data_IF_946548873355
#
_entry.id   IF_946548873355
#
_cell.length_a   1.000
_cell.length_b   1.000
_cell.length_c   1.000
_cell.angle_alpha   90.00
_cell.angle_beta   90.00
_cell.angle_gamma   90.00
#
_symmetry.space_group_name_H-M   'P 1'
#
loop_
_entity.id
_entity.type
_entity.pdbx_description
1 polymer ?
#
# COMPACT_ATOMS: atom_id res chain seq x y z
N UNK A 1 20.10 -29.61 -14.70
CA UNK A 1 20.23 -30.81 -14.73
C UNK A 1 19.93 -31.80 -13.53
N UNK A 2 18.74 -32.59 -14.06
CA UNK A 2 18.47 -33.44 -13.41
C UNK A 2 18.04 -35.09 -13.61
N UNK A 3 19.20 -36.06 -14.08
CA UNK A 3 19.02 -37.13 -14.34
C UNK A 3 18.21 -38.11 -13.63
N UNK A 4 17.23 -38.38 -14.46
CA UNK A 4 16.57 -39.60 -12.79
C UNK A 4 17.76 -41.38 -13.51
N UNK A 5 17.88 -41.56 -12.37
CA UNK A 5 18.57 -42.40 -12.43
C UNK A 5 17.91 -44.23 -12.26
N UNK A 6 17.41 -44.80 -12.96
CA UNK A 6 16.63 -46.47 -12.86
C UNK A 6 17.37 -46.91 -11.92
N UNK A 7 16.66 -47.35 -10.89
CA UNK A 7 17.38 -48.64 -9.79
C UNK A 7 16.56 -49.74 -11.02
N UNK A 8 17.35 -50.40 -11.21
CA UNK A 8 17.14 -52.02 -10.88
C UNK A 8 16.91 -52.90 -9.82
N UNK A 9 15.91 -53.59 -9.91
CA UNK A 9 15.64 -54.77 -8.67
C UNK A 9 15.46 -56.07 -9.28
N UNK A 10 16.30 -56.95 -9.12
CA UNK A 10 16.50 -58.03 -9.71
C UNK A 10 15.91 -58.98 -8.67
N UNK A 11 15.70 -60.24 -9.35
CA UNK A 11 15.67 -61.77 -8.85
C UNK A 11 14.64 -62.06 -7.54
N UNK A 12 13.57 -63.28 -7.77
CA UNK A 12 13.87 -64.26 -7.58
C UNK A 12 13.33 -65.08 -8.25
N UNK A 13 13.80 -66.25 -9.00
CA UNK A 13 13.53 -67.08 -10.20
C UNK A 13 13.20 -68.86 -9.40
N UNK A 14 12.56 -69.00 -10.04
CA UNK A 14 11.75 -70.87 -10.12
C UNK A 14 13.11 -71.60 -9.44
N UNK A 15 13.14 -72.56 -8.57
CA UNK A 15 12.42 -74.08 -9.05
C UNK A 15 12.96 -74.94 -7.63
N UNK A 16 12.59 -76.40 -7.46
CA UNK A 16 12.11 -77.55 -8.09
C UNK A 16 11.38 -78.31 -7.03
N UNK A 17 10.66 -79.24 -7.52
CA UNK A 17 10.27 -80.50 -6.67
C UNK A 17 11.14 -81.56 -6.49
N UNK A 18 11.26 -82.70 -5.91
CA UNK A 18 11.13 -83.56 -5.80
C UNK A 18 10.67 -84.37 -5.25
N UNK A 19 9.98 -85.75 -5.97
CA UNK A 19 9.47 -86.85 -5.49
C UNK A 19 9.80 -87.94 -4.45
N UNK A 20 8.76 -88.97 -3.96
CA UNK A 20 8.93 -90.23 -3.19
C UNK A 20 9.68 -90.75 -1.46
N UNK A 21 9.21 -91.29 -0.67
CA UNK A 21 9.45 -92.12 0.48
C UNK A 21 8.54 -92.27 1.25
N UNK A 22 7.70 -93.68 1.65
CA UNK A 22 6.87 -94.17 2.03
C UNK A 22 7.17 -94.24 3.34
N UNK A 23 6.37 -94.93 4.13
CA UNK A 23 6.18 -95.84 5.71
C UNK A 23 5.75 -95.33 6.39
N UNK A 24 4.19 -95.66 7.44
CA UNK A 24 3.74 -95.99 8.88
C UNK A 24 2.89 -96.28 8.62
N UNK A 25 2.35 -97.50 9.44
CA UNK A 25 0.80 -98.22 9.03
C UNK A 25 0.09 -97.66 10.89
N UNK A 26 -0.92 -97.36 10.65
CA UNK A 26 -1.97 -98.12 11.65
C UNK A 26 -3.67 -97.72 11.31
N UNK A 27 -4.22 -99.31 11.02
CA UNK A 27 -5.44 -99.78 11.50
C UNK A 27 -6.87 -98.59 12.13
N UNK A 28 -7.63 -98.45 11.35
CA UNK A 28 -8.88 -98.45 12.12
C UNK A 28 -9.61 -98.23 10.65
N UNK A 29 -10.30 -99.48 9.83
CA UNK A 29 -11.92 -99.32 8.88
C UNK A 29 -13.02 -99.35 10.19
N UNK A 30 -13.83 -97.67 10.28
CA UNK A 30 -14.73 -97.75 10.69
C UNK A 30 -15.93 -98.01 9.78
N UNK A 31 -16.94 -99.65 9.80
CA UNK A 31 -17.50 -100.27 9.26
C UNK A 31 -18.45 -99.41 9.33
N UNK A 32 -19.37 -99.17 8.25
CA UNK A 32 -21.09 -99.09 8.66
C UNK A 32 -21.85 -99.24 10.06
N UNK A 33 -22.20 -98.21 10.08
CA UNK A 33 -23.80 -98.19 10.90
C UNK A 33 -25.01 -97.57 10.15
N UNK A 34 -25.62 -98.29 9.59
CA UNK A 34 -27.36 -98.29 9.22
C UNK A 34 -27.94 -97.84 10.26
N UNK A 35 -29.17 -97.52 10.38
CA UNK A 35 -30.43 -96.82 11.23
C UNK A 35 -31.19 -97.22 10.10
N UNK A 36 -32.39 -98.10 10.72
CA UNK A 36 -33.22 -98.43 9.96
C UNK A 36 -33.89 -97.55 9.79
N UNK A 37 -34.32 -97.56 7.87
CA UNK A 37 -35.83 -97.20 7.40
C UNK A 37 -36.97 -97.67 8.45
N UNK A 38 -37.61 -96.49 9.06
CA UNK A 38 -39.30 -96.05 9.49
C UNK A 38 -39.90 -95.82 8.44
N UNK A 39 -40.83 -96.48 7.67
CA UNK A 39 -41.71 -95.60 6.86
C UNK A 39 -42.57 -94.53 7.62
N UNK A 40 -42.09 -93.73 7.35
CA UNK A 40 -42.62 -92.15 6.95
C UNK A 40 -42.31 -91.10 5.91
N UNK A 41 -43.33 -90.96 5.08
CA UNK A 41 -43.05 -89.95 3.86
C UNK A 41 -42.20 -88.90 4.49
N UNK A 42 -41.55 -88.47 2.93
CA UNK A 42 -40.85 -87.22 2.79
C UNK A 42 -40.18 -87.40 1.73
N UNK A 43 -40.46 -86.81 0.29
CA UNK A 43 -39.49 -86.67 -0.99
C UNK A 43 -38.10 -85.92 -0.24
N UNK A 44 -37.23 -86.49 -0.55
CA UNK A 44 -35.32 -85.38 -0.08
C UNK A 44 -34.98 -84.48 -1.05
N UNK A 45 -35.41 -83.08 -0.74
CA UNK A 45 -35.01 -81.76 -1.47
C UNK A 45 -33.62 -81.92 -0.94
N UNK A 46 -32.43 -81.07 -2.25
CA UNK A 46 -31.39 -80.90 -1.76
C UNK A 46 -31.09 -79.90 -0.57
N UNK A 47 -30.25 -80.17 0.93
CA UNK A 47 -30.54 -79.49 2.10
C UNK A 47 -30.39 -78.24 1.78
N UNK A 48 -29.90 -77.21 1.00
CA UNK A 48 -29.95 -75.57 0.84
C UNK A 48 -31.29 -75.20 -0.41
N UNK A 49 -32.00 -75.94 -0.75
CA UNK A 49 -32.79 -75.76 -1.25
C UNK A 49 -34.30 -76.24 -0.93
N UNK A 50 -34.70 -76.40 0.39
CA UNK A 50 -35.55 -77.21 1.16
C UNK A 50 -36.26 -75.55 1.88
N UNK A 51 -37.81 -75.23 0.26
CA UNK A 51 -38.20 -74.24 0.68
C UNK A 51 -39.25 -73.84 1.84
N UNK A 52 -39.14 -75.09 3.11
CA UNK A 52 -39.80 -74.92 4.36
C UNK A 52 -39.09 -74.04 5.37
N UNK A 53 -37.79 -73.56 5.52
CA UNK A 53 -36.77 -72.84 5.89
C UNK A 53 -37.40 -71.24 5.19
N UNK A 54 -37.36 -70.79 3.91
CA UNK A 54 -37.44 -69.41 3.49
C UNK A 54 -38.56 -68.92 3.98
N UNK A 55 -39.55 -68.98 4.39
CA UNK A 55 -40.26 -68.18 5.09
C UNK A 55 -39.72 -67.52 6.32
N UNK A 56 -39.41 -68.41 7.20
CA UNK A 56 -38.27 -67.94 8.05
C UNK A 56 -37.19 -67.14 7.62
N UNK A 57 -36.38 -67.53 7.27
CA UNK A 57 -35.12 -66.53 6.52
C UNK A 57 -35.55 -65.51 6.02
N UNK A 58 -36.66 -65.22 5.39
CA UNK A 58 -37.45 -63.74 4.45
C UNK A 58 -37.76 -62.97 6.16
N UNK A 59 -38.45 -63.91 7.07
CA UNK A 59 -38.98 -62.90 7.72
C UNK A 59 -37.72 -62.26 8.83
N UNK A 60 -36.55 -63.09 8.72
CA UNK A 60 -35.57 -62.49 9.69
C UNK A 60 -34.87 -61.85 9.06
N UNK A 61 -34.41 -61.81 7.51
CA UNK A 61 -34.00 -61.14 6.75
C UNK A 61 -34.82 -59.07 6.85
N UNK A 62 -35.89 -59.54 6.73
CA UNK A 62 -36.89 -58.21 6.61
C UNK A 62 -36.79 -57.74 8.01
N UNK A 63 -36.93 -58.30 9.27
CA UNK A 63 -36.06 -57.67 10.34
C UNK A 63 -35.16 -57.04 10.96
N UNK A 64 -34.09 -57.66 10.20
CA UNK A 64 -32.93 -57.60 10.42
C UNK A 64 -32.37 -56.65 9.33
N UNK A 65 -33.43 -56.64 8.14
CA UNK A 65 -32.53 -55.25 7.51
C UNK A 65 -33.77 -54.17 7.26
N UNK A 66 -35.04 -54.53 8.29
CA UNK A 66 -35.79 -53.33 8.56
C UNK A 66 -34.98 -52.63 9.77
N UNK A 67 -34.61 -53.54 10.76
CA UNK A 67 -33.67 -52.80 11.93
C UNK A 67 -32.53 -51.68 11.34
N UNK A 68 -31.69 -52.36 10.64
CA UNK A 68 -30.48 -51.78 10.26
C UNK A 68 -30.95 -50.42 9.16
N UNK A 69 -31.84 -50.45 8.53
CA UNK A 69 -32.43 -49.36 7.74
C UNK A 69 -33.09 -48.26 8.92
N UNK A 70 -33.76 -48.90 9.96
CA UNK A 70 -34.02 -47.98 10.78
C UNK A 70 -32.52 -47.09 11.74
N UNK A 71 -32.01 -47.72 11.59
CA UNK A 71 -30.27 -47.36 12.03
C UNK A 71 -29.98 -46.50 11.43
N UNK A 72 -29.23 -46.59 9.88
CA UNK A 72 -29.38 -45.80 8.94
C UNK A 72 -29.65 -44.60 8.64
N UNK A 73 -30.98 -44.76 8.35
CA UNK A 73 -31.83 -43.49 8.23
C UNK A 73 -31.88 -42.63 9.42
N UNK A 74 -32.18 -43.30 10.69
CA UNK A 74 -32.06 -42.27 11.75
C UNK A 74 -30.69 -41.48 12.31
N UNK A 75 -29.46 -42.34 12.09
CA UNK A 75 -28.14 -42.45 12.89
C UNK A 75 -27.28 -41.76 11.56
N UNK A 76 -27.10 -42.72 11.04
CA UNK A 76 -25.77 -42.16 9.89
C UNK A 76 -26.24 -41.18 8.67
N UNK A 77 -27.57 -41.10 7.98
CA UNK A 77 -28.00 -39.96 7.58
C UNK A 77 -27.59 -38.61 7.82
N UNK A 78 -28.62 -38.25 9.25
CA UNK A 78 -28.45 -37.00 9.87
C UNK A 78 -26.83 -36.91 10.39
N UNK A 79 -26.15 -37.75 10.38
CA UNK A 79 -24.38 -37.10 10.73
C UNK A 79 -23.98 -36.56 9.46
N UNK A 80 -24.11 -37.31 8.57
CA UNK A 80 -23.60 -37.05 7.39
C UNK A 80 -24.13 -35.57 6.24
N UNK A 81 -25.23 -35.63 6.66
CA UNK A 81 -26.20 -34.60 6.40
C UNK A 81 -25.46 -32.98 7.01
N UNK A 82 -25.50 -33.10 8.40
CA UNK A 82 -24.71 -32.36 9.36
C UNK A 82 -23.24 -31.93 9.03
N UNK A 83 -22.73 -32.50 8.39
CA UNK A 83 -21.61 -32.71 8.02
C UNK A 83 -21.16 -31.35 7.15
N UNK A 84 -21.82 -32.04 6.16
CA UNK A 84 -22.24 -31.45 4.09
C UNK A 84 -22.69 -30.08 5.21
N UNK A 85 -23.39 -29.68 5.93
CA UNK A 85 -24.43 -28.46 6.03
C UNK A 85 -23.08 -27.57 6.59
N UNK A 86 -22.25 -27.96 7.92
CA UNK A 86 -21.42 -27.70 8.01
C UNK A 86 -20.29 -26.75 7.32
N UNK A 87 -19.74 -27.77 6.61
CA UNK A 87 -19.01 -26.94 5.30
C UNK A 87 -19.62 -26.07 4.35
N UNK A 88 -20.62 -26.01 4.51
CA UNK A 88 -21.35 -25.47 3.39
C UNK A 88 -21.08 -24.07 3.85
N UNK A 89 -21.75 -24.10 5.05
CA UNK A 89 -22.29 -23.30 6.37
C UNK A 89 -21.07 -22.03 6.53
N UNK A 90 -19.41 -23.21 6.62
CA UNK A 90 -18.71 -22.72 6.78
C UNK A 90 -17.96 -22.48 5.46
N UNK A 91 -18.03 -22.04 4.31
CA UNK A 91 -17.84 -21.65 2.97
C UNK A 91 -18.49 -20.50 2.52
N UNK A 92 -19.77 -20.30 3.28
CA UNK A 92 -20.53 -19.33 3.17
C UNK A 92 -20.45 -17.97 3.94
N UNK A 93 -19.59 -18.05 5.05
CA UNK A 93 -19.47 -16.99 5.90
C UNK A 93 -17.92 -17.02 5.52
N UNK A 94 -17.45 -17.24 4.69
CA UNK A 94 -15.84 -17.44 4.69
C UNK A 94 -15.81 -16.40 3.15
N UNK A 95 -16.94 -17.18 1.79
CA UNK A 95 -17.51 -15.90 1.19
C UNK A 95 -17.68 -14.65 1.32
N UNK A 96 -18.91 -14.60 2.37
CA UNK A 96 -19.72 -13.50 2.88
C UNK A 96 -18.71 -12.56 3.14
N UNK A 97 -17.82 -13.19 4.53
CA UNK A 97 -16.44 -12.42 4.95
C UNK A 97 -15.37 -11.73 3.60
N UNK A 98 -15.23 -12.68 2.64
CA UNK A 98 -14.45 -12.21 1.56
C UNK A 98 -14.86 -11.15 1.01
N UNK A 99 -15.94 -10.80 0.26
CA UNK A 99 -17.31 -9.97 0.05
C UNK A 99 -16.60 -8.74 0.71
N UNK A 100 -17.49 -8.96 1.92
CA UNK A 100 -16.96 -7.85 3.19
C UNK A 100 -15.78 -7.00 2.84
N UNK A 101 -14.54 -8.05 3.10
CA UNK A 101 -13.33 -6.95 3.11
C UNK A 101 -12.97 -6.99 1.71
N UNK A 102 -13.31 -6.98 0.47
CA UNK A 102 -13.35 -6.75 -0.56
C UNK A 102 -13.86 -5.46 -0.96
N UNK A 103 -15.25 -5.28 -0.07
CA UNK A 103 -15.85 -4.26 -0.38
C UNK A 103 -15.45 -2.71 0.79
N UNK A 104 -14.84 -3.47 1.58
CA UNK A 104 -13.76 -2.21 2.48
C UNK A 104 -12.87 -2.01 1.99
N UNK A 105 -11.81 -2.88 1.27
CA UNK A 105 -10.58 -2.61 0.67
C UNK A 105 -10.91 -1.26 -1.05
N UNK A 106 -12.51 -1.80 -1.47
CA UNK A 106 -12.77 -0.95 -2.50
C UNK A 106 -12.52 0.38 -2.04
N UNK A 107 -13.33 0.43 -0.95
CA UNK A 107 -14.01 1.65 -0.23
C UNK A 107 -13.08 2.29 0.15
N UNK A 108 -11.64 1.70 0.56
CA UNK A 108 -10.79 2.39 1.25
C UNK A 108 -9.86 3.24 0.31
N UNK A 109 -9.63 1.93 -0.93
CA UNK A 109 -8.82 2.67 -2.24
C UNK A 109 -9.96 3.86 -2.49
N UNK A 110 -10.67 3.87 -2.72
CA UNK A 110 -11.53 5.41 -3.21
C UNK A 110 -11.47 6.39 -1.98
N UNK A 111 -11.59 6.15 -0.89
CA UNK A 111 -11.17 7.47 -0.01
C UNK A 111 -9.96 7.53 -0.01
N UNK A 112 -8.96 6.70 -0.64
CA UNK A 112 -7.43 7.12 -0.13
C UNK A 112 -6.83 8.04 -1.31
N UNK A 113 -8.21 7.65 -2.29
CA UNK A 113 -7.57 8.16 -3.87
C UNK A 113 -8.26 9.71 -3.94
N UNK A 114 -9.26 10.06 -3.08
CA UNK A 114 -9.92 10.85 -3.09
C UNK A 114 -9.15 12.27 -1.90
N UNK A 115 -9.09 11.98 -0.93
CA UNK A 115 -7.84 12.13 0.13
C UNK A 115 -6.66 12.85 -0.17
N UNK A 116 -6.13 11.95 -1.46
CA UNK A 116 -4.58 12.07 -1.90
C UNK A 116 -5.03 13.48 -3.34
N UNK A 117 -6.31 13.09 -3.67
CA UNK A 117 -6.64 14.63 -4.83
C UNK A 117 -7.08 15.54 -4.27
N UNK A 118 -7.84 15.49 -3.03
CA UNK A 118 -7.65 16.55 -2.51
C UNK A 118 -6.70 17.39 -2.17
N UNK A 119 -5.58 16.20 -1.40
CA UNK A 119 -4.49 16.63 -0.37
C UNK A 119 -3.33 18.00 -2.01
N UNK A 120 -3.05 17.11 -3.11
CA UNK A 120 -2.45 17.49 -3.79
C UNK A 120 -3.48 19.07 -4.13
N UNK A 121 -4.39 19.27 -4.22
CA UNK A 121 -5.10 20.93 -5.20
C UNK A 121 -5.23 21.26 -3.60
N UNK A 122 -5.26 21.34 -2.43
CA UNK A 122 -5.13 22.12 -1.19
C UNK A 122 -3.29 22.19 -1.68
N UNK A 123 -2.26 21.43 -1.81
CA UNK A 123 -1.09 21.92 -1.80
C UNK A 123 -0.83 22.71 -3.08
N UNK A 124 -1.08 22.93 -4.25
CA UNK A 124 -1.25 23.33 -5.24
C UNK A 124 -1.66 25.22 -4.47
N UNK A 125 -3.09 25.03 -4.47
CA UNK A 125 -3.79 26.45 -3.82
C UNK A 125 -2.88 27.11 -2.56
N UNK A 126 -2.38 26.08 -1.91
CA UNK A 126 -1.29 26.73 -0.92
C UNK A 126 -0.23 27.60 -1.79
N UNK A 127 0.99 26.33 -2.65
CA UNK A 127 2.00 27.20 -3.16
C UNK A 127 1.33 28.48 -4.49
N UNK A 128 0.20 28.41 -4.88
CA UNK A 128 -0.14 29.54 -5.96
C UNK A 128 -0.44 31.02 -4.27
N UNK A 129 -1.34 30.38 -3.45
CA UNK A 129 -1.59 32.05 -2.22
C UNK A 129 -0.14 32.42 -1.91
N UNK A 130 0.88 31.51 -1.82
CA UNK A 130 1.78 31.75 -1.13
C UNK A 130 3.06 32.34 -1.92
N UNK A 131 3.07 32.20 -3.31
CA UNK A 131 3.55 32.62 -4.83
C UNK A 131 2.76 34.30 -5.06
N UNK A 132 1.61 34.44 -4.75
CA UNK A 132 1.09 35.56 -5.07
C UNK A 132 1.21 37.02 -3.57
N UNK A 133 1.27 35.98 -2.71
CA UNK A 133 1.36 36.91 -1.09
C UNK A 133 2.76 37.43 -1.20
N UNK A 134 4.09 36.52 -1.60
CA UNK A 134 5.55 37.01 -2.05
C UNK A 134 6.04 37.67 -2.80
N UNK A 135 5.00 37.60 -4.08
CA UNK A 135 5.21 38.66 -5.23
C UNK A 135 4.61 40.07 -4.46
N UNK A 136 3.56 40.17 -4.17
CA UNK A 136 3.15 41.06 -2.83
C UNK A 136 4.01 41.88 -2.55
N UNK A 137 4.51 41.05 -1.49
CA UNK A 137 5.54 41.54 -0.45
C UNK A 137 6.74 42.42 -1.54
N UNK A 138 7.07 41.68 -2.49
CA UNK A 138 8.20 42.20 -2.67
C UNK A 138 7.98 43.04 -3.48
N UNK A 139 6.63 43.26 -4.36
CA UNK A 139 6.22 44.54 -5.16
C UNK A 139 6.07 45.89 -3.93
N UNK A 140 5.70 45.52 -2.91
CA UNK A 140 5.69 46.62 -1.76
C UNK A 140 6.93 47.17 -1.35
N UNK A 141 7.70 45.99 -0.72
CA UNK A 141 9.06 46.41 -0.61
C UNK A 141 9.94 47.31 -1.68
N UNK A 142 9.58 46.69 -2.29
CA UNK A 142 10.48 47.75 -4.21
C UNK A 142 10.13 48.79 -3.66
N UNK A 143 8.48 48.96 -3.75
CA UNK A 143 8.25 50.77 -3.50
C UNK A 143 8.65 51.43 -2.74
N UNK A 144 8.73 51.18 -1.67
CA UNK A 144 8.56 51.50 -0.63
C UNK A 144 10.45 51.89 -0.60
N UNK A 145 11.72 50.74 -0.99
CA UNK A 145 13.00 51.46 -1.28
C UNK A 145 13.23 52.40 -2.14
N UNK A 146 12.38 52.37 -3.54
CA UNK A 146 12.56 53.30 -4.29
C UNK A 146 11.87 54.80 -3.76
N UNK A 147 10.83 54.84 -3.03
CA UNK A 147 10.20 55.77 -2.54
C UNK A 147 11.54 56.47 -1.63
N UNK A 148 12.35 55.62 -0.78
CA UNK A 148 13.26 55.99 0.27
C UNK A 148 14.39 56.56 -0.75
N UNK A 149 14.70 55.50 -1.66
CA UNK A 149 15.75 56.09 -2.65
C UNK A 149 15.60 57.47 -3.68
N UNK A 150 14.34 57.95 -3.64
CA UNK A 150 14.22 59.10 -4.24
C UNK A 150 14.16 60.13 -3.47
N UNK A 151 13.88 60.07 -1.93
CA UNK A 151 13.72 61.19 -0.71
C UNK A 151 15.75 61.05 -0.28
N UNK A 152 16.05 59.99 -0.85
CA UNK A 152 17.67 60.69 -0.20
C UNK A 152 18.29 60.98 -2.17
N UNK A 153 18.14 60.90 -3.09
CA UNK A 153 19.09 61.24 -3.97
C UNK A 153 18.27 62.95 -4.05
N UNK A 154 17.11 63.31 -3.84
CA UNK A 154 16.79 64.78 -3.69
C UNK A 154 17.29 65.29 -2.47
N UNK A 155 17.50 65.07 -1.02
CA UNK A 155 18.15 65.36 -0.47
C UNK A 155 20.26 65.33 -0.63
N UNK A 156 20.46 64.53 -1.72
CA UNK A 156 21.77 64.64 -1.44
C UNK A 156 21.95 65.92 -2.98
N UNK A 157 20.81 65.90 -3.95
CA UNK A 157 20.67 66.97 -4.58
C UNK A 157 20.69 68.57 -4.14
N UNK A 158 19.99 68.23 -3.26
CA UNK A 158 19.73 70.14 -2.28
C UNK A 158 20.94 70.22 -1.45
N UNK A 159 21.51 69.19 -1.31
CA UNK A 159 23.08 69.27 -0.64
C UNK A 159 23.81 69.63 -1.45
N UNK A 160 24.23 69.18 -2.22
CA UNK A 160 25.02 69.39 -3.56
C UNK A 160 24.93 71.18 -4.14
N UNK A 161 23.31 71.47 -4.25
CA UNK A 161 23.21 72.83 -4.57
C UNK A 161 23.91 73.50 -3.85
N UNK A 162 23.37 73.67 -2.35
CA UNK A 162 23.51 74.55 -1.17
C UNK A 162 25.50 74.40 -1.61
N UNK A 163 26.16 73.50 -1.24
CA UNK A 163 27.62 73.29 -1.52
C UNK A 163 27.78 74.15 -2.54
N UNK A 164 27.51 74.11 -3.47
CA UNK A 164 28.02 75.01 -5.13
C UNK A 164 27.25 76.58 -4.68
N UNK A 165 26.40 76.56 -4.44
CA UNK A 165 26.16 77.96 -3.74
C UNK A 165 26.70 78.61 -3.22
N UNK A 166 27.11 77.98 -1.66
CA UNK A 166 28.36 78.63 -0.89
C UNK A 166 29.67 78.47 -1.76
N UNK A 167 30.54 77.41 -2.38
CA UNK A 167 31.87 78.08 -2.63
C UNK A 167 31.16 79.19 -3.88
N UNK A 168 30.12 79.22 -4.13
CA UNK A 168 30.31 79.96 -4.94
C UNK A 168 30.75 81.80 -4.63
N UNK A 169 29.96 81.49 -3.39
CA UNK A 169 30.22 82.97 -3.02
C UNK A 169 31.65 82.92 -1.75
N UNK A 170 31.70 81.76 -1.75
CA UNK A 170 33.15 81.88 -1.10
C UNK A 170 34.48 82.16 -1.94
N UNK A 171 34.05 82.01 -3.08
CA UNK A 171 35.10 82.77 -4.15
C UNK A 171 35.13 84.29 -4.54
N UNK A 172 33.58 84.52 -4.37
CA UNK A 172 33.40 85.91 -4.71
C UNK A 172 34.33 86.39 -3.67
N UNK A 173 34.31 86.00 -2.34
CA UNK A 173 34.99 86.79 -0.90
C UNK A 173 36.02 86.70 -1.53
N UNK A 174 36.96 85.72 -1.08
CA UNK A 174 38.01 85.59 -1.77
C UNK A 174 38.54 86.48 -2.82
N UNK A 175 37.97 86.72 -4.00
CA UNK A 175 38.42 87.78 -5.21
C UNK A 175 37.95 89.32 -4.64
N UNK A 176 37.13 89.01 -3.77
CA UNK A 176 36.92 90.76 -3.11
C UNK A 176 38.29 91.21 -2.18
N UNK A 177 38.81 90.22 -1.53
CA UNK A 177 39.54 90.37 -0.69
C UNK A 177 41.54 90.53 -0.87
N UNK A 178 41.57 89.75 -1.96
CA UNK A 178 42.42 89.31 -2.57
C UNK A 178 42.69 90.77 -3.56
N UNK A 179 41.50 91.52 -4.36
CA UNK A 179 41.30 92.35 -5.36
C UNK A 179 41.83 93.86 -3.95
N UNK A 180 41.21 93.70 -3.04
CA UNK A 180 41.42 94.56 -2.24
C UNK A 180 42.75 94.68 -1.49
N UNK A 181 43.59 93.89 -1.14
CA UNK A 181 45.16 93.55 -1.16
C UNK A 181 45.73 94.10 -2.07
N UNK A 182 45.83 93.41 -2.90
CA UNK A 182 46.05 94.18 -4.66
C UNK A 182 46.20 95.40 -4.68
N UNK A 183 45.34 96.38 -4.46
CA UNK A 183 44.89 98.01 -4.39
C UNK A 183 45.89 98.52 -3.54
N UNK A 184 45.45 97.88 -2.33
CA UNK A 184 46.56 98.51 -0.95
C UNK A 184 47.91 98.13 -1.50
N UNK A 185 48.20 96.96 -2.19
CA UNK A 185 50.11 97.38 -2.12
C UNK A 185 50.17 97.99 -3.18
N UNK A 186 49.44 98.60 -4.44
CA UNK A 186 49.77 99.14 -5.41
C UNK A 186 49.52 100.38 -5.21
N UNK A 187 48.71 100.78 -4.91
CA UNK A 187 48.37 102.10 -4.41
C UNK A 187 49.04 102.94 -2.93
N UNK A 188 49.12 102.19 -2.46
CA UNK A 188 49.76 102.47 -1.00
C UNK A 188 48.35 103.12 -0.16
N UNK A 189 46.92 102.46 -0.25
CA UNK A 189 46.21 103.50 0.19
C UNK A 189 44.96 102.93 0.27
N UNK A 190 44.27 102.40 1.36
CA UNK A 190 42.86 101.28 1.30
C UNK A 190 42.14 101.82 0.42
N UNK A 191 41.52 101.26 -0.19
CA UNK A 191 40.34 101.07 -1.01
C UNK A 191 39.37 101.13 -0.72
N UNK A 192 38.44 101.56 -0.84
CA UNK A 192 37.01 101.74 -0.41
C UNK A 192 35.86 100.42 -0.61
N UNK A 193 35.67 99.62 0.70
CA UNK A 193 35.24 98.45 0.14
C UNK A 193 33.81 98.41 -0.61
N UNK A 194 32.88 99.12 -0.64
CA UNK A 194 31.85 99.20 -1.93
C UNK A 194 32.37 99.16 -2.87
N UNK A 195 33.08 99.93 -3.11
CA UNK A 195 33.94 99.83 -4.79
C UNK A 195 34.75 99.15 -5.17
N UNK A 196 35.48 98.16 -4.38
CA UNK A 196 35.94 96.92 -4.95
C UNK A 196 34.80 95.90 -4.90
N UNK A 197 34.18 96.03 -3.98
CA UNK A 197 32.71 94.95 -4.33
C UNK A 197 31.43 94.70 -5.53
N UNK A 198 31.98 96.50 -5.98
CA UNK A 198 31.08 96.77 -7.16
C UNK A 198 32.04 96.33 -8.63
N UNK A 199 33.42 96.25 -8.61
CA UNK A 199 33.64 96.20 -9.43
C UNK A 199 34.27 94.43 -9.73
N UNK A 200 34.42 94.39 -8.74
CA UNK A 200 34.86 92.23 -8.75
C UNK A 200 33.18 92.00 -9.24
N UNK A 201 31.80 92.42 -9.02
CA UNK A 201 30.29 91.75 -9.55
C UNK A 201 30.80 92.56 -10.73
N UNK A 202 31.05 93.32 -10.99
CA UNK A 202 30.89 93.91 -12.62
C UNK A 202 31.77 92.87 -13.45
N UNK A 203 32.77 92.38 -13.31
CA UNK A 203 33.42 91.81 -13.94
C UNK A 203 33.06 90.40 -13.85
N UNK A 204 32.27 89.95 -12.93
CA UNK A 204 31.87 88.46 -13.05
C UNK A 204 30.33 88.39 -13.39
N UNK A 205 29.78 89.22 -13.92
CA UNK A 205 28.43 89.83 -14.66
C UNK A 205 28.53 89.16 -16.22
#
# INVERSE_FOLDING_TARGET
MFVSTAFAQTATESQPAPAAGEHGAADAVHTETGVAHDAGHGSGVFPPFDSTHYASQVLWLAITFGLFYLFMSRVVLPRIGGVIETRRDRIAQDLEQAARLKQDADNAIVAYEQELAQARTKAASIAEAAREKGKGEADAERAAAEATLESKLKEAEDRIAAIKAKAMSDVGTIAEETTAEIVEQLLGTKADKASVTAAVKAANA
#
